data_IF_248229094683
#
_entry.id   IF_248229094683
#
_cell.length_a   1.000
_cell.length_b   1.000
_cell.length_c   1.000
_cell.angle_alpha   90.00
_cell.angle_beta   90.00
_cell.angle_gamma   90.00
#
_symmetry.space_group_name_H-M   'P 1'
#
loop_
_entity.id
_entity.type
_entity.pdbx_description
1 polymer ?
#
# COMPACT_ATOMS: atom_id res chain seq x y z
N UNK A 1 3.67 -1.88 -15.13
CA UNK A 1 2.26 -1.46 -14.69
C UNK A 1 1.83 -0.93 -13.45
N UNK A 2 1.03 -0.28 -13.56
CA UNK A 2 0.03 0.71 -12.27
C UNK A 2 -0.26 0.07 -11.00
N UNK A 3 -0.28 0.63 -10.19
CA UNK A 3 -0.45 0.37 -8.98
C UNK A 3 -1.98 0.50 -9.05
N UNK A 4 -2.40 -0.74 -8.74
CA UNK A 4 -3.69 -1.07 -8.51
C UNK A 4 -3.46 -2.83 -9.22
N UNK A 5 -2.65 -2.70 -9.94
CA UNK A 5 -2.79 -4.26 -10.84
C UNK A 5 -1.95 -5.09 -10.43
N UNK A 6 -2.36 -5.62 -9.71
CA UNK A 6 -1.79 -6.41 -8.24
C UNK A 6 -1.61 -8.25 -8.86
N UNK A 7 -2.30 -8.18 -9.84
CA UNK A 7 -2.59 -9.90 -10.30
C UNK A 7 -1.79 -9.42 -11.53
N UNK A 8 -1.07 -8.62 -11.93
CA UNK A 8 -0.53 -8.47 -13.19
C UNK A 8 0.89 -8.52 -13.15
N UNK A 9 1.89 -9.48 -14.05
CA UNK A 9 3.04 -9.05 -13.86
C UNK A 9 3.91 -8.82 -14.98
N UNK A 10 4.64 -8.44 -14.06
CA UNK A 10 5.69 -7.77 -15.62
C UNK A 10 6.44 -8.90 -16.26
N UNK A 11 6.81 -8.40 -17.74
CA UNK A 11 7.42 -9.35 -18.73
C UNK A 11 8.51 -10.12 -18.39
N UNK A 12 9.28 -9.56 -17.49
CA UNK A 12 10.73 -9.85 -16.77
C UNK A 12 10.36 -10.77 -15.57
N UNK A 13 8.94 -11.15 -15.95
CA UNK A 13 8.97 -12.38 -14.78
C UNK A 13 8.17 -13.46 -15.63
N UNK A 14 8.70 -14.09 -16.88
CA UNK A 14 7.85 -14.70 -18.17
C UNK A 14 7.12 -16.05 -17.44
N UNK A 15 7.77 -16.55 -16.72
CA UNK A 15 7.33 -17.65 -15.97
C UNK A 15 6.69 -17.47 -14.23
N UNK A 16 5.86 -16.29 -14.26
CA UNK A 16 5.18 -15.97 -12.97
C UNK A 16 6.63 -15.54 -11.94
N UNK A 17 5.52 -15.30 -10.64
CA UNK A 17 6.82 -14.77 -9.16
C UNK A 17 6.71 -16.17 -8.73
N UNK A 18 6.17 -17.37 -8.78
CA UNK A 18 6.81 -18.39 -7.55
C UNK A 18 7.91 -19.48 -7.89
N UNK A 19 8.27 -19.57 -9.12
CA UNK A 19 10.10 -20.00 -9.32
C UNK A 19 10.50 -19.01 -8.56
N UNK A 20 10.85 -17.73 -8.66
CA UNK A 20 11.34 -16.44 -7.84
C UNK A 20 11.15 -17.13 -6.11
N UNK A 21 9.93 -17.29 -5.74
CA UNK A 21 10.10 -17.52 -4.58
C UNK A 21 10.72 -18.38 -4.00
N UNK A 22 10.30 -19.76 -4.88
CA UNK A 22 10.83 -21.36 -4.76
C UNK A 22 12.81 -20.46 -4.30
N UNK A 23 13.17 -19.91 -5.50
CA UNK A 23 14.63 -19.76 -4.85
C UNK A 23 14.83 -18.59 -4.30
N UNK A 24 14.33 -18.13 -3.18
CA UNK A 24 14.55 -17.37 -2.13
C UNK A 24 14.17 -18.56 -1.32
N UNK A 25 13.57 -19.80 -1.00
CA UNK A 25 12.72 -20.18 0.13
C UNK A 25 14.21 -21.24 -0.06
N UNK A 26 14.68 -21.59 -1.30
CA UNK A 26 15.58 -22.69 -1.23
C UNK A 26 17.22 -21.82 -0.49
N UNK A 27 17.21 -20.94 -0.37
CA UNK A 27 18.42 -19.99 0.51
C UNK A 27 17.81 -20.25 2.10
N UNK A 28 16.90 -20.53 2.46
CA UNK A 28 16.24 -20.33 3.86
C UNK A 28 15.61 -19.20 3.92
N UNK A 29 15.73 -18.34 3.07
CA UNK A 29 15.21 -16.84 3.23
C UNK A 29 13.78 -16.54 3.22
N UNK A 30 13.18 -16.02 4.00
CA UNK A 30 11.27 -15.61 3.82
C UNK A 30 11.27 -14.33 2.74
N UNK A 31 10.63 -15.02 1.95
CA UNK A 31 9.84 -14.06 0.64
C UNK A 31 8.98 -12.94 1.18
N UNK A 32 9.03 -11.52 0.81
CA UNK A 32 8.22 -10.57 0.96
C UNK A 32 8.42 -9.81 -0.55
N UNK A 33 6.92 -9.39 -0.26
CA UNK A 33 6.28 -8.37 -1.79
C UNK A 33 5.73 -6.86 -1.05
N UNK A 34 5.81 -6.02 -1.59
CA UNK A 34 5.45 -4.67 -1.75
C UNK A 34 4.23 -4.53 -2.55
N UNK A 35 3.27 -4.07 -1.58
CA UNK A 35 2.12 -3.35 -2.16
C UNK A 35 1.42 -2.56 -1.45
N UNK A 36 0.70 -1.31 -2.65
CA UNK A 36 -0.37 -0.14 -2.00
C UNK A 36 -1.96 -0.83 -1.69
N UNK A 37 -2.09 -1.54 -0.90
CA UNK A 37 -3.29 -2.02 -1.68
C UNK A 37 -5.09 -1.45 -1.35
N UNK A 38 -4.65 -0.82 -0.63
CA UNK A 38 -5.46 0.89 -0.69
C UNK A 38 -5.35 2.45 -1.36
N UNK A 39 -4.69 1.72 -2.44
CA UNK A 39 -4.50 2.91 -3.49
C UNK A 39 -4.17 2.57 -4.91
N UNK A 40 -4.19 2.83 -5.78
CA UNK A 40 -4.41 3.15 -7.64
C UNK A 40 -4.04 4.54 -7.79
N UNK A 41 -3.14 3.66 -9.04
CA UNK A 41 -2.74 5.17 -9.91
C UNK A 41 -3.15 5.47 -10.76
N UNK A 42 -3.58 6.71 -11.26
CA UNK A 42 -4.00 6.91 -12.91
C UNK A 42 -4.26 6.09 -14.13
N UNK A 43 -3.10 5.53 -14.42
CA UNK A 43 -3.18 4.39 -15.00
C UNK A 43 -3.73 3.04 -14.74
N UNK A 44 -3.65 2.98 -13.69
CA UNK A 44 -4.27 1.50 -13.54
C UNK A 44 -5.96 0.86 -14.08
N UNK A 45 -6.19 -0.23 -14.15
CA UNK A 45 -7.10 -0.91 -14.44
C UNK A 45 -8.77 -0.15 -13.54
N UNK A 46 -8.21 -0.04 -12.52
CA UNK A 46 -9.60 0.68 -11.82
C UNK A 46 -9.70 1.67 -11.88
N UNK A 47 -8.66 2.82 -12.35
CA UNK A 47 -9.48 4.19 -13.00
C UNK A 47 -10.18 3.96 -14.18
N UNK A 48 -9.87 3.13 -15.04
CA UNK A 48 -10.75 3.13 -16.63
C UNK A 48 -11.52 2.16 -15.92
N UNK A 49 -12.10 1.14 -15.42
CA UNK A 49 -12.82 0.02 -15.66
C UNK A 49 -13.64 0.22 -14.07
N UNK A 50 -13.39 0.47 -13.26
CA UNK A 50 -13.88 0.68 -11.71
C UNK A 50 -13.62 2.16 -11.07
N UNK A 51 -14.53 3.02 -11.70
CA UNK A 51 -14.11 4.09 -10.88
C UNK A 51 -14.88 4.59 -9.76
N UNK A 52 -16.02 3.51 -9.19
CA UNK A 52 -16.30 3.77 -7.94
C UNK A 52 -15.79 2.68 -7.29
N UNK A 53 -14.83 2.49 -7.18
CA UNK A 53 -14.06 1.65 -5.93
C UNK A 53 -12.91 2.81 -5.47
N UNK A 54 -13.15 3.85 -6.13
CA UNK A 54 -12.46 5.11 -5.63
C UNK A 54 -12.79 5.71 -4.86
N UNK A 55 -12.91 6.94 -3.77
CA UNK A 55 -12.98 7.68 -2.76
C UNK A 55 -12.78 9.17 -3.56
N UNK A 56 -14.05 9.85 -3.17
CA UNK A 56 -14.69 10.82 -3.99
C UNK A 56 -14.44 12.20 -2.94
N UNK A 57 -13.94 12.89 -3.47
CA UNK A 57 -15.00 15.06 -2.66
C UNK A 57 -15.90 14.87 -2.69
N UNK A 58 -16.34 15.85 -2.18
CA UNK A 58 -17.32 16.26 -2.14
C UNK A 58 -18.00 16.87 -3.70
N UNK A 59 -17.22 17.31 -4.53
CA UNK A 59 -17.47 18.11 -6.06
C UNK A 59 -17.08 16.83 -6.41
N UNK A 60 -16.88 15.34 -6.16
CA UNK A 60 -17.18 14.14 -7.37
C UNK A 60 -15.68 13.99 -8.21
N UNK A 61 -14.66 14.88 -7.98
CA UNK A 61 -13.34 14.78 -8.07
C UNK A 61 -12.79 13.58 -6.76
N UNK A 62 -11.82 12.19 -7.89
CA UNK A 62 -11.23 11.30 -7.04
C UNK A 62 -10.52 12.04 -6.00
N UNK A 63 -10.50 11.51 -4.50
CA UNK A 63 -9.99 11.60 -3.68
C UNK A 63 -8.18 10.99 -4.09
N UNK A 64 -7.23 11.97 -4.07
CA UNK A 64 -5.94 12.20 -4.30
C UNK A 64 -5.30 11.98 -2.61
N UNK A 65 -3.94 11.08 -2.55
CA UNK A 65 -3.50 10.75 -1.75
C UNK A 65 -2.04 10.87 -1.74
N UNK A 66 -1.49 11.24 -2.89
CA UNK A 66 -0.24 11.18 -2.76
C UNK A 66 0.27 11.21 -4.40
N UNK A 67 1.30 12.10 -4.41
CA UNK A 67 1.99 12.35 -5.58
C UNK A 67 3.52 12.00 -6.22
N UNK A 68 3.88 10.74 -7.17
CA UNK A 68 5.07 10.46 -7.38
C UNK A 68 5.25 10.52 -8.46
N UNK A 69 6.27 11.23 -9.09
CA UNK A 69 6.45 11.33 -10.58
C UNK A 69 6.84 10.04 -11.68
N UNK A 70 7.17 9.06 -10.53
CA UNK A 70 7.69 8.20 -11.09
C UNK A 70 6.38 7.17 -11.84
N UNK A 71 5.39 7.57 -11.23
CA UNK A 71 3.91 6.61 -11.59
C UNK A 71 3.28 7.38 -11.94
N UNK A 72 1.92 7.50 -12.54
CA UNK A 72 1.33 8.25 -13.56
C UNK A 72 0.86 9.46 -12.79
N UNK A 73 1.72 10.00 -12.03
CA UNK A 73 2.13 11.70 -10.92
C UNK A 73 0.54 11.31 -10.12
N UNK A 74 -0.35 11.40 -10.02
CA UNK A 74 -1.61 11.27 -8.94
C UNK A 74 -1.47 10.22 -8.31
N UNK A 75 -1.72 9.44 -7.39
CA UNK A 75 -2.84 8.38 -6.90
C UNK A 75 -3.65 9.06 -6.06
N UNK A 76 -4.68 7.76 -5.81
CA UNK A 76 -6.16 7.91 -5.60
C UNK A 76 -6.65 6.42 -4.38
N UNK A 77 -6.92 6.88 -3.50
CA UNK A 77 -7.49 5.87 -2.60
C UNK A 77 -8.89 5.02 -3.14
N UNK A 78 -9.03 3.95 -2.40
CA UNK A 78 -9.94 2.80 -2.67
C UNK A 78 -11.27 2.91 -1.59
N UNK A 79 -12.03 2.94 -1.33
CA UNK A 79 -12.77 2.11 -0.90
C UNK A 79 -13.42 1.21 -0.17
N UNK A 80 -12.34 1.57 1.00
CA UNK A 80 -12.47 -0.36 2.53
C UNK A 80 -13.68 -0.97 2.28
N UNK A 81 -14.82 0.41 2.36
CA UNK A 81 -16.14 -0.43 2.29
C UNK A 81 -17.04 -0.80 1.48
N UNK A 82 -16.51 -0.54 -0.12
CA UNK A 82 -16.68 -0.76 -1.64
C UNK A 82 -16.67 -2.30 -1.19
N UNK A 83 -18.07 -3.48 -1.17
CA UNK A 83 -17.73 -4.95 -1.55
C UNK A 83 -16.81 -5.46 -2.66
N UNK A 84 -16.79 -4.65 -3.71
CA UNK A 84 -16.30 -5.50 -4.84
C UNK A 84 -14.78 -4.95 -4.81
N UNK A 85 -14.03 -3.95 -4.10
CA UNK A 85 -12.77 -3.57 -3.50
C UNK A 85 -12.34 -4.87 -2.31
N UNK A 86 -12.83 -5.11 -1.50
CA UNK A 86 -13.10 -6.02 -0.31
C UNK A 86 -12.84 -7.47 -1.42
N UNK A 87 -13.29 -8.03 -2.35
CA UNK A 87 -13.54 -8.98 -2.78
C UNK A 87 -12.18 -8.89 -3.45
N UNK A 88 -11.82 -7.89 -4.77
CA UNK A 88 -10.52 -8.18 -4.78
C UNK A 88 -9.55 -8.15 -4.68
N UNK A 89 -9.25 -7.25 -2.98
CA UNK A 89 -8.35 -7.59 -2.38
C UNK A 89 -8.10 -8.93 -1.89
N UNK A 90 -9.41 -9.43 -1.28
CA UNK A 90 -9.36 -10.80 -0.87
C UNK A 90 -8.46 -11.85 -2.12
N UNK A 91 -8.99 -11.93 -3.29
CA UNK A 91 -8.02 -12.44 -3.92
C UNK A 91 -6.85 -12.40 -4.86
N UNK A 92 -6.66 -10.64 -4.47
CA UNK A 92 -4.98 -10.53 -4.64
C UNK A 92 -4.11 -10.98 -3.66
N UNK A 93 -4.64 -10.97 -1.85
CA UNK A 93 -3.73 -11.27 -1.26
C UNK A 93 -3.93 -12.95 -1.01
N UNK A 94 -4.68 -13.74 -1.50
CA UNK A 94 -5.27 -15.13 -1.54
C UNK A 94 -4.11 -15.44 -2.78
N UNK A 95 -3.97 -14.72 -3.83
CA UNK A 95 -2.87 -15.11 -4.99
C UNK A 95 -1.91 -14.74 -4.22
N UNK A 96 -1.67 -14.04 -3.76
CA UNK A 96 0.11 -13.50 -3.49
C UNK A 96 0.70 -14.78 -2.36
N UNK A 97 -0.21 -14.73 -1.12
CA UNK A 97 0.51 -16.02 -0.17
C UNK A 97 0.35 -17.41 -0.27
N UNK A 98 -0.82 -17.89 -1.06
CA UNK A 98 -1.27 -19.39 -1.24
C UNK A 98 -0.92 -19.59 -2.70
N UNK A 99 -0.97 -18.81 -4.11
CA UNK A 99 -0.89 -19.03 -5.20
C UNK A 99 1.14 -18.73 -5.36
N UNK A 100 1.40 -17.86 -4.99
CA UNK A 100 3.06 -17.49 -5.43
C UNK A 100 3.89 -17.92 -4.23
N UNK A 101 3.00 -18.11 -3.35
CA UNK A 101 3.96 -18.59 -2.02
C UNK A 101 4.82 -17.97 -0.48
N UNK A 102 4.27 -16.22 -0.89
CA UNK A 102 4.88 -14.91 -0.13
C UNK A 102 4.83 -15.37 1.14
N UNK A 103 6.06 -14.78 2.01
CA UNK A 103 5.66 -15.10 3.78
C UNK A 103 5.41 -13.69 4.25
N UNK A 104 5.75 -12.78 3.38
CA UNK A 104 5.29 -11.16 3.95
C UNK A 104 4.96 -10.60 2.91
N UNK A 105 3.75 -9.61 3.43
CA UNK A 105 3.45 -8.29 2.69
C UNK A 105 4.03 -6.82 3.45
N UNK A 106 4.54 -6.23 2.65
CA UNK A 106 5.08 -4.92 3.01
C UNK A 106 3.58 -4.10 2.34
N UNK A 107 2.89 -3.45 3.29
CA UNK A 107 1.86 -2.85 2.95
C UNK A 107 1.70 -1.21 2.84
N UNK A 108 1.77 -0.52 2.28
CA UNK A 108 2.08 1.22 1.92
C UNK A 108 0.94 2.06 1.40
N UNK A 109 1.66 3.28 1.96
CA UNK A 109 0.04 4.20 1.59
C UNK A 109 -1.25 3.90 1.98
N UNK A 110 -1.18 3.30 3.48
CA UNK A 110 -2.65 3.00 4.34
C UNK A 110 -3.51 3.81 4.89
N UNK A 111 -2.48 5.54 5.01
CA UNK A 111 -3.41 6.21 5.57
C UNK A 111 -4.67 6.73 4.59
N UNK A 112 -4.47 6.16 3.30
CA UNK A 112 -4.99 7.04 2.32
C UNK A 112 -6.53 6.79 2.52
N UNK A 113 -7.01 5.35 2.99
CA UNK A 113 -8.27 5.26 2.68
C UNK A 113 -9.29 6.07 3.89
N UNK A 114 -8.34 6.65 4.99
CA UNK A 114 -8.52 6.72 6.22
C UNK A 114 -8.72 8.24 5.94
N UNK A 115 -7.99 9.37 4.87
CA UNK A 115 -8.51 10.83 4.97
C UNK A 115 -9.47 11.19 4.82
N UNK A 116 -10.92 10.88 4.82
CA UNK A 116 -12.20 11.34 5.35
C UNK A 116 -12.70 10.54 6.16
N UNK A 117 -13.61 10.49 7.17
CA UNK A 117 -14.48 9.95 8.12
C UNK A 117 -16.11 10.04 7.43
N UNK A 118 -16.44 8.72 7.53
CA UNK A 118 -17.50 8.14 6.21
C UNK A 118 -18.44 7.13 7.62
N UNK A 119 -19.11 6.67 6.90
CA UNK A 119 -20.10 5.41 7.74
C UNK A 119 -20.91 5.63 9.03
N UNK A 120 -20.88 7.54 9.25
CA UNK A 120 -20.70 7.30 10.77
C UNK A 120 -19.60 7.23 11.56
N UNK A 121 -18.77 6.82 11.22
CA UNK A 121 -16.86 6.41 11.87
C UNK A 121 -16.22 7.74 11.62
N UNK A 122 -15.33 7.98 12.53
CA UNK A 122 -14.17 8.87 12.54
C UNK A 122 -13.16 8.65 11.36
N UNK A 123 -12.37 9.26 11.15
CA UNK A 123 -10.50 8.50 10.48
C UNK A 123 -10.03 7.28 11.16
N UNK A 124 -10.11 7.46 12.77
CA UNK A 124 -9.48 6.48 13.09
C UNK A 124 -10.33 5.26 13.03
N UNK A 125 -11.19 5.70 13.17
CA UNK A 125 -12.00 4.14 13.52
C UNK A 125 -12.43 3.56 11.55
N UNK A 126 -12.10 4.13 10.90
CA UNK A 126 -12.12 4.03 9.22
C UNK A 126 -10.88 2.97 9.25
N UNK A 127 -9.88 3.63 9.74
CA UNK A 127 -8.50 3.38 9.69
C UNK A 127 -8.43 1.97 10.27
N UNK A 128 -9.03 1.82 11.35
CA UNK A 128 -8.87 0.96 12.77
C UNK A 128 -9.53 -0.75 11.24
N UNK A 129 -10.95 -0.38 11.10
CA UNK A 129 -11.75 -1.31 10.14
C UNK A 129 -10.86 -1.49 9.20
N UNK A 130 -9.83 -1.10 8.21
CA UNK A 130 -9.25 -1.20 7.14
C UNK A 130 -8.12 -2.29 7.20
N UNK A 131 -7.89 -1.95 8.87
CA UNK A 131 -6.26 -2.82 9.10
C UNK A 131 -6.72 -4.31 9.56
N UNK A 132 -7.97 -4.14 10.11
CA UNK A 132 -8.54 -5.41 10.56
C UNK A 132 -9.10 -6.11 9.46
N UNK A 133 -9.43 -5.65 7.98
CA UNK A 133 -9.86 -6.41 6.71
C UNK A 133 -8.89 -6.58 6.22
N UNK A 134 -7.28 -6.02 6.32
CA UNK A 134 -6.41 -6.15 5.76
C UNK A 134 -5.95 -7.49 6.04
N UNK A 135 -5.74 -7.48 7.94
CA UNK A 135 -5.66 -8.55 8.69
C UNK A 135 -5.91 -9.99 8.46
N UNK A 136 -7.65 -9.51 8.19
CA UNK A 136 -8.31 -11.17 8.03
C UNK A 136 -7.87 -11.16 6.08
N UNK A 137 -7.37 -10.57 5.52
CA UNK A 137 -6.80 -11.12 3.94
C UNK A 137 -5.91 -11.95 4.17
N UNK A 138 -4.82 -11.32 5.17
CA UNK A 138 -3.80 -11.63 5.24
C UNK A 138 -3.28 -12.98 6.21
N UNK A 139 -4.39 -13.52 7.05
CA UNK A 139 -4.23 -14.62 8.08
C UNK A 139 -3.34 -14.21 8.92
N UNK A 140 -2.24 -15.45 8.94
CA UNK A 140 -1.24 -15.89 9.73
C UNK A 140 -0.07 -15.48 9.13
N UNK A 141 -0.13 -14.45 8.07
CA UNK A 141 1.15 -14.58 7.22
C UNK A 141 1.39 -13.04 7.69
N UNK A 142 2.77 -12.41 8.00
CA UNK A 142 3.60 -11.10 8.46
C UNK A 142 2.59 -9.98 7.66
N UNK A 143 2.46 -8.88 7.96
CA UNK A 143 2.65 -7.90 7.82
C UNK A 143 3.97 -6.77 7.79
N UNK A 144 4.13 -6.25 7.28
CA UNK A 144 4.79 -4.93 7.81
C UNK A 144 4.53 -3.73 7.19
N UNK A 145 3.92 -2.55 7.88
CA UNK A 145 2.55 -1.90 7.95
C UNK A 145 3.42 -0.01 7.73
N UNK A 146 3.12 0.24 6.77
CA UNK A 146 4.00 1.96 6.05
C UNK A 146 2.83 2.78 5.69
N UNK A 147 2.59 3.78 6.58
CA UNK A 147 2.27 5.04 6.38
C UNK A 147 0.45 4.52 6.95
N UNK A 148 0.24 3.96 8.13
CA UNK A 148 -0.10 3.69 9.25
C UNK A 148 0.15 4.22 10.50
N UNK A 149 -1.18 4.85 11.58
CA UNK A 149 -1.16 5.38 12.39
C UNK A 149 -0.69 4.15 13.55
N UNK A 150 0.27 4.07 14.68
CA UNK A 150 0.41 2.91 15.32
C UNK A 150 -0.60 2.02 16.47
N UNK A 151 -1.30 2.98 16.66
CA UNK A 151 -2.35 2.27 17.26
C UNK A 151 -3.34 1.42 16.47
N UNK A 152 -3.83 1.84 15.04
CA UNK A 152 -4.70 0.38 14.12
C UNK A 152 -3.89 -0.25 14.09
N UNK A 153 -2.09 0.06 13.71
CA UNK A 153 -1.45 -1.15 13.26
C UNK A 153 -0.92 -2.21 14.44
N UNK A 154 -1.15 -1.76 16.09
CA UNK A 154 -1.11 -2.70 16.91
C UNK A 154 -2.21 -3.39 16.78
N UNK A 155 -1.84 -4.82 17.14
CA UNK A 155 -2.76 -6.08 17.36
C UNK A 155 -2.95 -6.46 15.46
N UNK A 156 -2.84 -5.56 14.66
CA UNK A 156 -2.86 -6.12 13.12
C UNK A 156 -1.21 -6.25 12.43
N UNK A 157 -0.25 -5.58 12.82
CA UNK A 157 0.98 -5.81 12.15
C UNK A 157 2.04 -6.83 13.09
N UNK A 158 3.22 -7.01 12.51
CA UNK A 158 4.23 -7.81 13.01
C UNK A 158 4.75 -6.65 13.30
N UNK A 159 5.03 -5.76 12.03
CA UNK A 159 6.17 -4.64 11.41
C UNK A 159 5.49 -3.40 11.34
N UNK A 160 5.96 -2.06 11.82
CA UNK A 160 5.35 -1.30 11.50
C UNK A 160 6.62 0.03 11.36
N UNK A 161 6.96 0.56 10.01
CA UNK A 161 7.88 1.58 9.34
C UNK A 161 7.34 2.77 9.84
N UNK A 162 7.73 3.74 11.03
CA UNK A 162 7.82 4.36 11.96
C UNK A 162 7.99 6.08 11.21
N UNK A 163 9.14 6.38 10.52
CA UNK A 163 10.21 7.07 9.97
C UNK A 163 9.94 7.35 8.12
N UNK A 164 10.88 7.90 7.52
CA UNK A 164 10.38 7.99 5.95
C UNK A 164 11.78 7.09 5.30
N UNK A 165 11.17 7.07 3.95
CA UNK A 165 12.62 5.80 3.38
C UNK A 165 13.73 6.30 3.73
N UNK A 166 14.43 5.22 3.36
CA UNK A 166 15.99 5.61 3.50
C UNK A 166 16.52 6.04 2.48
N UNK A 167 17.51 6.99 2.59
CA UNK A 167 17.74 8.00 1.82
C UNK A 167 19.17 7.15 0.90
N UNK A 168 19.48 7.24 -0.28
CA UNK A 168 20.98 7.32 -0.67
C UNK A 168 22.48 7.77 -0.18
N UNK A 169 21.97 9.27 0.86
CA UNK A 169 22.71 9.69 1.25
C UNK A 169 21.99 9.96 2.63
N UNK A 170 23.39 10.64 3.66
CA UNK A 170 22.78 10.61 5.11
C UNK A 170 22.18 12.11 5.17
N UNK A 171 22.41 12.79 3.88
CA UNK A 171 21.85 13.80 4.11
C UNK A 171 21.15 14.37 2.54
N UNK A 172 20.11 15.03 2.84
CA UNK A 172 18.99 15.75 1.63
C UNK A 172 19.34 16.81 1.53
N UNK A 173 19.68 16.78 -0.22
CA UNK A 173 20.43 18.44 -0.37
C UNK A 173 19.60 19.54 0.25
N UNK A 174 18.30 19.30 0.16
CA UNK A 174 17.04 20.38 0.25
C UNK A 174 17.17 20.45 2.12
N UNK A 175 17.83 19.76 2.95
CA UNK A 175 17.76 19.89 4.29
C UNK A 175 19.00 19.97 4.62
N UNK A 176 20.22 20.21 3.63
CA UNK A 176 21.16 20.73 3.93
C UNK A 176 21.34 22.38 4.06
N UNK A 177 20.37 22.53 2.66
CA UNK A 177 20.15 24.06 2.74
C UNK A 177 19.49 25.13 3.47
N UNK A 178 18.78 24.23 4.08
CA UNK A 178 17.84 25.05 5.12
C UNK A 178 18.57 24.73 6.57
N UNK A 179 19.44 24.01 7.02
CA UNK A 179 20.28 23.83 8.06
C UNK A 179 21.13 24.90 7.72
N UNK A 180 22.17 24.98 6.60
CA UNK A 180 22.78 25.79 6.38
C UNK A 180 22.76 27.59 6.34
N UNK A 181 21.39 28.13 6.78
CA UNK A 181 20.51 28.97 6.98
C UNK A 181 20.16 29.13 8.42
N UNK A 182 20.27 27.78 9.11
CA UNK A 182 20.01 28.04 10.47
C UNK A 182 21.40 28.02 11.61
N UNK A 183 22.91 27.84 10.82
CA UNK A 183 23.92 28.20 11.53
C UNK A 183 24.31 29.57 11.96
N UNK A 184 24.13 30.09 13.23
CA UNK A 184 24.83 31.19 13.19
C UNK A 184 25.94 31.52 12.61
N UNK A 185 26.76 32.38 12.02
CA UNK A 185 27.22 33.49 11.78
C UNK A 185 28.74 33.52 12.70
#
# INVERSE_FOLDING_TARGET
KAVGDWLNFDKKFPNGLTGIVDKIHAQNVKAGLWLAPLACEKDSFIVREKPDWILKNKDGSFLKIGFNPMWSYWFYALDVYNEEVRAYLKKVFHTILHEWNFDLVKLDFLYGTALVARNGKSRGQVMQDAMNFLRECVGDKMILGCGVPLSPANGTTEYCRIGPDIHLSWDFSILKWVRARERPS
#
